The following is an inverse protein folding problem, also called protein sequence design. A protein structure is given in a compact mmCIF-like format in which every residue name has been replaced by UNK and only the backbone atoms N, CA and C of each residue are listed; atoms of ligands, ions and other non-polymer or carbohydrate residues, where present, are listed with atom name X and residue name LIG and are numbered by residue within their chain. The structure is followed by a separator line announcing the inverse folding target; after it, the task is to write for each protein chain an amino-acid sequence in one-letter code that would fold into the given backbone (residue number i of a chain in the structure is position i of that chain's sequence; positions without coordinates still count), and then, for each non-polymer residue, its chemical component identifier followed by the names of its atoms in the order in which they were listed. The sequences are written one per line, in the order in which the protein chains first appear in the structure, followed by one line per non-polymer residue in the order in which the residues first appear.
data_IF_999221858373
#
_entry.id   IF_999221858373
#
_cell.length_a   1.000
_cell.length_b   1.000
_cell.length_c   1.000
_cell.angle_alpha   90.00
_cell.angle_beta   90.00
_cell.angle_gamma   90.00
#
_symmetry.space_group_name_H-M   'P 1'
#
loop_
_entity.id
_entity.type
_entity.pdbx_description
1 polymer ?
#
# COMPACT_ATOMS: atom_id res chain seq x y z
N UNK A 1 -15.37 -5.21 -13.13
CA UNK A 1 -14.79 -4.11 -14.20
C UNK A 1 -15.51 -3.31 -13.85
N UNK A 2 -14.70 -1.98 -12.95
CA UNK A 2 -14.68 -0.80 -12.21
C UNK A 2 -14.75 0.06 -13.76
N UNK A 3 -15.74 0.65 -13.50
CA UNK A 3 -16.07 1.82 -14.66
C UNK A 3 -14.87 3.40 -14.37
N UNK A 4 -14.40 2.99 -15.01
CA UNK A 4 -12.85 4.11 -15.80
C UNK A 4 -13.84 5.26 -15.74
N UNK A 5 -13.62 6.03 -14.44
CA UNK A 5 -14.42 7.21 -13.74
C UNK A 5 -13.06 7.80 -13.57
N UNK A 6 -13.30 9.47 -13.91
CA UNK A 6 -11.80 10.58 -13.47
C UNK A 6 -12.53 11.10 -12.41
N UNK A 7 -12.98 11.82 -11.08
CA UNK A 7 -13.42 12.58 -10.26
C UNK A 7 -12.33 13.71 -10.23
N UNK A 8 -12.27 15.18 -11.13
CA UNK A 8 -11.75 16.15 -10.26
C UNK A 8 -12.18 17.22 -9.13
N UNK A 9 -11.63 17.40 -8.47
CA UNK A 9 -12.10 18.27 -7.51
C UNK A 9 -11.32 19.46 -7.36
N UNK A 10 -12.00 20.97 -7.39
CA UNK A 10 -11.62 22.05 -7.93
C UNK A 10 -12.30 22.97 -7.00
N UNK A 11 -11.33 23.78 -6.38
CA UNK A 11 -11.41 25.50 -5.70
C UNK A 11 -12.35 26.52 -6.77
N UNK A 12 -11.66 26.56 -7.90
CA UNK A 12 -11.67 27.84 -8.85
C UNK A 12 -12.41 26.72 -10.54
N UNK A 13 -13.08 27.37 -10.96
CA UNK A 13 -13.55 26.75 -12.19
C UNK A 13 -12.56 26.84 -13.22
N UNK A 14 -11.54 28.07 -12.95
CA UNK A 14 -10.41 28.29 -14.18
C UNK A 14 -9.37 27.25 -13.70
N UNK A 15 -8.95 27.22 -12.89
CA UNK A 15 -8.34 25.87 -12.31
C UNK A 15 -9.09 25.20 -13.35
N UNK A 16 -9.84 24.40 -13.38
CA UNK A 16 -10.73 22.77 -14.08
C UNK A 16 -10.30 23.41 -15.09
N UNK A 17 -10.90 24.10 -15.96
CA UNK A 17 -11.33 24.54 -17.34
C UNK A 17 -9.60 24.49 -18.14
N UNK A 18 -8.72 24.97 -17.15
CA UNK A 18 -7.36 24.72 -17.47
C UNK A 18 -6.31 23.17 -17.60
N UNK A 19 -7.20 22.50 -16.69
CA UNK A 19 -6.76 21.24 -16.66
C UNK A 19 -7.38 20.44 -17.74
N UNK A 20 -8.61 20.66 -17.86
CA UNK A 20 -9.41 20.11 -18.99
C UNK A 20 -8.96 20.00 -20.43
N UNK A 21 -8.58 21.13 -20.80
CA UNK A 21 -8.24 21.94 -22.09
C UNK A 21 -6.26 20.86 -21.85
N UNK A 22 -5.72 20.74 -20.88
CA UNK A 22 -4.80 20.58 -20.77
C UNK A 22 -4.24 18.78 -21.09
N UNK A 23 -5.24 18.28 -20.23
CA UNK A 23 -5.72 16.23 -20.63
C UNK A 23 -6.18 16.45 -22.05
N UNK A 24 -7.50 17.57 -23.11
CA UNK A 24 -7.57 17.21 -24.05
C UNK A 24 -6.46 17.43 -25.02
N UNK A 25 -5.31 18.37 -24.64
CA UNK A 25 -4.44 18.62 -25.67
C UNK A 25 -3.39 17.68 -25.75
N UNK A 26 -3.32 16.52 -24.39
CA UNK A 26 -1.89 15.57 -24.14
C UNK A 26 -2.29 14.87 -24.95
N UNK A 27 -1.58 14.53 -25.94
CA UNK A 27 -1.12 13.46 -26.72
C UNK A 27 -0.26 12.56 -25.32
N UNK A 28 -1.29 11.36 -25.11
CA UNK A 28 -0.37 10.05 -24.75
C UNK A 28 1.02 9.49 -25.61
N UNK A 29 2.00 10.38 -25.62
CA UNK A 29 2.84 10.00 -26.33
C UNK A 29 3.30 8.32 -25.74
N UNK A 30 3.50 7.36 -26.23
CA UNK A 30 3.81 6.06 -25.39
C UNK A 30 5.43 6.27 -24.75
N UNK A 31 5.60 6.58 -23.62
CA UNK A 31 6.23 6.32 -22.73
C UNK A 31 7.33 5.37 -23.03
N UNK A 32 8.45 5.70 -24.15
CA UNK A 32 9.90 4.52 -24.02
C UNK A 32 9.98 3.88 -22.75
N UNK A 33 9.93 2.77 -22.94
CA UNK A 33 10.50 1.82 -21.85
C UNK A 33 11.81 2.17 -20.93
N UNK A 34 12.44 2.56 -19.72
CA UNK A 34 13.17 3.02 -19.43
C UNK A 34 14.13 2.04 -19.35
N UNK A 35 15.65 2.35 -20.14
CA UNK A 35 16.87 0.91 -19.74
C UNK A 35 16.89 0.74 -18.57
N UNK A 36 16.96 -0.80 -18.18
CA UNK A 36 17.83 -1.32 -16.94
C UNK A 36 18.69 -0.20 -16.46
N UNK A 37 19.04 0.75 -15.46
CA UNK A 37 19.72 1.57 -15.03
C UNK A 37 20.33 0.39 -14.08
N UNK A 38 21.99 0.73 -14.21
CA UNK A 38 22.66 0.00 -13.44
C UNK A 38 22.38 -0.33 -11.61
N UNK A 39 22.37 -0.99 -10.88
CA UNK A 39 22.13 -1.45 -9.66
C UNK A 39 22.10 -0.25 -9.49
N UNK A 40 21.56 0.72 -8.64
CA UNK A 40 21.63 1.62 -7.71
C UNK A 40 22.65 1.67 -6.18
N UNK A 41 23.35 2.17 -5.95
CA UNK A 41 23.99 2.24 -4.34
C UNK A 41 22.85 2.58 -3.71
N UNK A 42 22.22 1.78 -2.88
CA UNK A 42 21.36 2.30 -1.49
C UNK A 42 21.85 2.42 -0.52
N UNK A 43 21.55 3.66 0.37
CA UNK A 43 21.84 4.12 1.52
C UNK A 43 20.98 3.84 2.99
N UNK A 44 20.89 2.51 3.78
CA UNK A 44 20.25 2.81 4.40
C UNK A 44 21.00 3.65 5.89
N UNK A 45 19.82 3.97 6.76
CA UNK A 45 19.74 4.40 8.05
C UNK A 45 20.28 3.06 8.82
N UNK A 46 20.66 2.09 8.44
CA UNK A 46 20.79 0.96 9.98
C UNK A 46 22.16 0.48 9.07
N UNK A 47 23.18 0.02 9.60
CA UNK A 47 24.05 -0.94 9.27
C UNK A 47 23.18 -2.27 9.82
N UNK A 48 23.61 -3.50 8.83
CA UNK A 48 23.19 -5.06 9.31
C UNK A 48 22.62 -5.41 10.42
N UNK A 49 24.28 -5.47 11.52
CA UNK A 49 24.53 -5.56 12.64
C UNK A 49 23.67 -4.78 13.65
N UNK A 50 23.47 -3.70 13.75
CA UNK A 50 22.65 -2.80 14.08
C UNK A 50 21.19 -3.08 13.95
N UNK A 51 20.99 -3.43 12.57
CA UNK A 51 19.18 -3.79 12.18
C UNK A 51 19.03 -5.13 13.09
N UNK A 52 20.03 -6.45 13.05
CA UNK A 52 20.20 -7.31 13.93
C UNK A 52 19.64 -7.46 15.14
N UNK A 53 20.67 -6.62 15.42
CA UNK A 53 20.28 -5.94 17.14
C UNK A 53 18.93 -5.35 17.29
N UNK A 54 18.31 -4.44 17.19
CA UNK A 54 17.30 -4.21 16.60
C UNK A 54 16.14 -5.02 16.99
N UNK A 55 16.26 -6.12 16.08
CA UNK A 55 15.18 -7.35 16.10
C UNK A 55 15.21 -7.89 17.06
N UNK A 56 16.79 -8.57 17.53
CA UNK A 56 16.55 -8.78 19.00
C UNK A 56 15.69 -8.90 20.17
N UNK A 57 16.31 -7.30 20.25
CA UNK A 57 15.59 -6.54 21.19
C UNK A 57 14.51 -6.16 21.40
N UNK A 58 13.52 -6.40 19.96
CA UNK A 58 12.30 -6.10 20.01
C UNK A 58 11.52 -7.40 20.06
N UNK A 59 11.92 -8.92 19.89
CA UNK A 59 11.80 -9.90 20.38
C UNK A 59 11.80 -9.79 21.79
N UNK A 60 12.90 -9.48 22.46
CA UNK A 60 13.47 -9.51 23.92
C UNK A 60 11.53 -8.73 24.38
N UNK A 61 11.65 -7.96 24.10
CA UNK A 61 10.85 -6.80 24.94
C UNK A 61 9.18 -7.81 24.52
N UNK A 62 8.67 -8.25 23.52
CA UNK A 62 7.73 -9.10 23.03
C UNK A 62 7.37 -10.19 24.04
N UNK A 63 8.80 -11.00 23.92
CA UNK A 63 8.70 -12.33 25.23
C UNK A 63 8.53 -11.68 26.94
N UNK A 64 9.12 -10.43 27.21
CA UNK A 64 8.66 -9.93 28.22
C UNK A 64 6.87 -9.88 28.71
N UNK A 65 6.39 -8.80 27.45
CA UNK A 65 5.07 -8.75 27.80
C UNK A 65 4.91 -7.21 27.69
N UNK A 66 6.55 -6.42 27.23
CA UNK A 66 6.37 -4.77 27.44
C UNK A 66 5.43 -4.28 25.72
N UNK A 67 5.64 -5.06 24.90
CA UNK A 67 5.22 -5.01 23.84
C UNK A 67 4.67 -5.84 23.03
N UNK A 68 3.43 -5.99 22.33
CA UNK A 68 2.13 -6.76 21.83
C UNK A 68 2.92 -7.08 20.40
N UNK A 69 3.25 -5.81 19.35
CA UNK A 69 3.71 -6.04 17.97
C UNK A 69 4.83 -4.94 17.79
N UNK A 70 5.31 -5.10 17.14
CA UNK A 70 5.97 -4.25 16.84
C UNK A 70 6.70 -4.02 14.89
N UNK A 71 6.57 -3.05 14.25
CA UNK A 71 7.08 -2.70 12.50
C UNK A 71 8.37 -2.10 12.51
N UNK A 72 9.24 -3.08 13.16
CA UNK A 72 10.69 -2.47 13.18
C UNK A 72 10.95 -2.07 11.37
N UNK A 73 10.72 -0.68 10.59
CA UNK A 73 11.08 -0.64 9.03
C UNK A 73 12.76 0.30 9.41
N UNK A 74 12.93 0.33 7.63
CA UNK A 74 14.58 0.74 7.67
C UNK A 74 14.13 1.42 6.49
N UNK A 75 14.90 2.75 6.44
CA UNK A 75 15.20 3.77 5.28
C UNK A 75 16.20 3.77 4.30
N UNK A 76 15.74 3.18 2.83
CA UNK A 76 16.67 3.34 1.86
C UNK A 76 16.76 4.43 1.24
N UNK A 77 17.82 4.76 0.80
CA UNK A 77 17.93 6.43 -0.02
C UNK A 77 18.49 6.33 -1.09
N UNK A 78 18.39 6.95 -2.08
CA UNK A 78 19.12 6.24 -3.19
C UNK A 78 19.03 7.85 -3.83
N UNK A 79 19.82 8.31 -4.89
CA UNK A 79 19.91 9.62 -5.54
C UNK A 79 19.42 9.32 -7.28
N UNK A 80 18.19 9.59 -7.58
CA UNK A 80 17.68 9.76 -9.11
C UNK A 80 17.86 10.95 -9.69
N UNK A 81 17.51 10.71 -10.78
CA UNK A 81 17.67 11.54 -11.78
C UNK A 81 16.33 11.63 -12.35
N UNK A 82 15.32 10.29 -12.09
CA UNK A 82 13.61 10.83 -12.33
C UNK A 82 12.80 11.35 -11.75
N UNK A 83 12.40 12.44 -11.89
CA UNK A 83 11.13 13.21 -10.87
C UNK A 83 10.14 11.69 -10.23
N UNK A 84 9.42 12.30 -9.54
CA UNK A 84 8.31 11.57 -8.42
C UNK A 84 7.85 11.24 -9.30
N UNK A 85 7.05 12.10 -10.16
CA UNK A 85 5.79 11.93 -10.97
C UNK A 85 6.22 10.85 -12.35
N UNK A 86 7.67 10.52 -12.38
CA UNK A 86 7.79 9.50 -13.45
C UNK A 86 8.18 8.10 -12.74
N UNK A 87 8.74 8.53 -11.69
CA UNK A 87 8.47 7.10 -11.08
C UNK A 87 7.14 6.64 -10.64
N UNK A 88 5.84 7.76 -10.19
CA UNK A 88 4.97 7.25 -9.81
C UNK A 88 3.85 6.44 -10.89
N UNK A 89 4.28 7.19 -12.64
CA UNK A 89 3.90 6.42 -13.59
C UNK A 89 4.80 5.37 -13.65
N UNK A 90 5.75 4.72 -13.77
CA UNK A 90 5.99 3.78 -13.82
C UNK A 90 5.45 2.80 -12.75
N UNK A 91 5.71 2.97 -11.57
CA UNK A 91 5.08 1.96 -10.33
C UNK A 91 3.67 1.93 -10.82
N UNK A 92 2.79 2.57 -10.87
CA UNK A 92 1.88 2.38 -11.96
C UNK A 92 1.14 1.50 -12.68
N UNK A 93 2.28 1.24 -13.74
CA UNK A 93 2.11 1.03 -14.92
C UNK A 93 2.53 -0.88 -14.43
N UNK A 94 3.84 -1.05 -13.79
CA UNK A 94 4.55 -2.28 -13.51
C UNK A 94 3.79 -2.69 -12.08
N UNK A 95 3.46 -2.01 -10.83
CA UNK A 95 3.03 -2.70 -9.83
C UNK A 95 1.48 -1.75 -9.46
N UNK A 96 0.69 -2.07 -10.15
CA UNK A 96 -0.53 -1.09 -10.00
C UNK A 96 -1.15 -2.03 -8.76
N UNK A 97 -1.65 -0.69 -7.69
CA UNK A 97 -1.75 -0.85 -6.56
C UNK A 97 -3.00 -0.33 -6.26
N UNK A 98 -4.12 -0.49 -5.54
CA UNK A 98 -5.25 -0.45 -5.16
C UNK A 98 -5.78 1.77 -4.50
N UNK A 99 -4.85 1.64 -4.02
CA UNK A 99 -4.83 2.80 -2.93
C UNK A 99 -3.18 3.82 -3.53
N UNK A 100 -2.88 3.36 -4.67
CA UNK A 100 -1.88 4.04 -5.19
C UNK A 100 -1.67 5.79 -5.26
N UNK A 101 -0.62 6.25 -4.81
CA UNK A 101 -1.24 8.07 -4.29
C UNK A 101 -0.25 8.93 -5.27
N UNK A 102 -0.03 9.84 -6.16
CA UNK A 102 1.41 10.84 -5.85
C UNK A 102 0.42 12.33 -5.09
N UNK A 103 1.71 12.59 -4.31
CA UNK A 103 0.77 13.70 -3.29
C UNK A 103 2.06 14.95 -3.49
N UNK A 104 1.74 15.92 -3.88
CA UNK A 104 2.61 17.40 -3.83
C UNK A 104 2.64 17.70 -2.93
N UNK A 105 3.70 18.44 -2.13
CA UNK A 105 3.35 19.03 -0.56
C UNK A 105 4.64 20.46 -0.99
N UNK A 106 4.93 20.71 -2.16
CA UNK A 106 5.92 21.50 -2.58
C UNK A 106 7.36 21.09 -2.22
N UNK A 107 7.40 21.29 -0.85
CA UNK A 107 8.73 20.81 -0.04
C UNK A 107 9.58 19.48 -0.30
N UNK A 108 8.27 18.68 -0.70
CA UNK A 108 8.62 17.27 -1.00
C UNK A 108 7.45 16.94 -1.65
N UNK A 109 7.83 15.44 -2.61
CA UNK A 109 6.57 14.77 -3.23
C UNK A 109 6.32 13.28 -2.25
N UNK A 110 5.70 12.92 -2.53
CA UNK A 110 5.06 11.81 -1.93
C UNK A 110 4.76 10.39 -2.97
N UNK A 111 5.20 9.74 -3.28
CA UNK A 111 5.07 8.38 -4.20
C UNK A 111 4.34 7.35 -3.54
N UNK A 112 3.35 6.97 -4.00
CA UNK A 112 2.83 5.23 -2.83
C UNK A 112 2.24 4.92 -3.77
N UNK A 113 2.63 3.58 -4.00
CA UNK A 113 2.13 1.90 -4.46
C UNK A 113 1.48 1.08 -3.18
N UNK A 114 0.36 1.36 -2.64
CA UNK A 114 -0.26 0.80 -1.55
C UNK A 114 -1.22 -0.18 -1.57
N UNK A 115 -1.14 -1.75 -1.61
CA UNK A 115 -2.07 -2.12 -1.29
C UNK A 115 -3.35 -2.19 -0.39
N UNK A 116 -3.17 -1.79 0.74
CA UNK A 116 -3.54 -1.53 1.92
C UNK A 116 -4.21 -0.17 1.99
N UNK A 117 -5.70 -0.41 2.83
CA UNK A 117 -6.25 0.58 3.22
C UNK A 117 -6.28 1.17 4.57
N UNK A 118 -5.66 2.33 5.22
CA UNK A 118 -5.73 2.31 6.33
C UNK A 118 -7.46 3.02 7.02
N UNK A 119 -7.65 4.56 6.44
CA UNK A 119 -9.03 4.76 6.96
C UNK A 119 -9.35 5.08 5.53
N UNK A 120 -10.78 4.95 5.11
CA UNK A 120 -11.70 5.95 4.51
C UNK A 120 -12.72 6.08 5.77
N UNK A 121 -13.32 7.40 5.26
CA UNK A 121 -14.25 8.28 5.78
C UNK A 121 -15.12 8.81 4.85
N UNK A 122 -16.58 8.43 5.08
CA UNK A 122 -17.45 9.13 3.91
C UNK A 122 -18.55 9.05 4.44
N UNK A 123 -19.49 9.90 4.63
CA UNK A 123 -21.07 10.05 5.42
C UNK A 123 -20.94 9.81 6.29
N UNK A 124 -19.77 9.57 7.36
CA UNK A 124 -19.84 9.53 8.74
C UNK A 124 -19.85 7.78 9.07
N UNK A 125 -19.40 7.11 7.44
CA UNK A 125 -19.14 5.82 8.06
C UNK A 125 -17.28 5.85 7.88
N UNK A 126 -16.64 4.99 8.72
CA UNK A 126 -15.47 4.37 9.07
C UNK A 126 -15.45 3.09 8.38
N UNK A 127 -14.68 2.92 7.31
CA UNK A 127 -13.96 1.73 6.86
C UNK A 127 -12.33 1.69 6.53
N UNK A 128 -12.12 0.59 7.39
CA UNK A 128 -10.32 0.01 7.04
C UNK A 128 -10.54 -1.50 6.32
N UNK A 129 -9.16 -1.56 5.97
CA UNK A 129 -8.94 -3.12 5.16
C UNK A 129 -7.84 -3.56 5.65
N UNK A 130 -7.00 -4.04 6.31
CA UNK A 130 -6.06 -4.42 6.27
C UNK A 130 -5.52 -5.83 5.62
N UNK A 131 -4.36 -6.19 5.23
CA UNK A 131 -4.19 -6.71 4.67
C UNK A 131 -3.35 -7.64 5.31
N UNK A 132 -2.79 -8.94 5.37
CA UNK A 132 -1.86 -9.51 5.66
C UNK A 132 -2.00 -10.99 5.17
N UNK A 133 -0.74 -11.89 5.14
CA UNK A 133 -0.38 -12.85 4.00
C UNK A 133 -0.60 -12.42 2.32
N UNK A 134 0.65 -13.14 1.70
CA UNK A 134 0.63 -12.85 0.31
C UNK A 134 1.61 -13.53 -0.67
N UNK A 135 0.68 -14.23 -1.43
CA UNK A 135 1.64 -15.20 -2.34
C UNK A 135 1.66 -14.52 -3.44
N UNK A 136 3.23 -15.13 -4.27
CA UNK A 136 2.96 -14.99 -5.61
C UNK A 136 1.81 -14.89 -6.60
N UNK A 137 1.83 -14.38 -7.87
CA UNK A 137 1.21 -15.02 -8.62
C UNK A 137 1.78 -16.22 -9.32
N UNK A 138 0.92 -17.19 -10.01
CA UNK A 138 0.84 -18.30 -10.26
C UNK A 138 1.49 -18.31 -12.25
N UNK A 139 2.54 -18.90 -12.82
CA UNK A 139 2.92 -18.71 -13.61
C UNK A 139 1.68 -19.87 -14.96
N UNK A 140 0.54 -20.71 -14.51
CA UNK A 140 0.00 -21.15 -15.03
C UNK A 140 -1.68 -21.02 -14.04
N UNK A 141 -3.36 -20.97 -14.66
CA UNK A 141 -3.52 -20.90 -14.10
C UNK A 141 -3.97 -21.91 -12.49
N UNK A 142 -3.65 -23.34 -12.84
CA UNK A 142 -3.44 -24.14 -11.57
C UNK A 142 -2.47 -23.77 -10.60
N UNK A 143 -1.55 -23.51 -11.05
CA UNK A 143 -0.28 -22.87 -9.81
C UNK A 143 -0.94 -21.56 -9.22
N UNK A 144 -1.76 -20.53 -10.00
CA UNK A 144 -2.17 -19.58 -9.02
C UNK A 144 -3.21 -20.39 -8.35
N UNK A 145 -4.40 -21.14 -8.29
CA UNK A 145 -5.28 -21.46 -7.88
C UNK A 145 -4.97 -22.44 -6.84
N UNK A 146 -3.44 -23.04 -6.56
CA UNK A 146 -2.84 -23.53 -5.33
C UNK A 146 -2.30 -22.87 -4.43
N UNK A 147 -1.69 -21.43 -5.58
CA UNK A 147 -0.85 -20.57 -4.55
C UNK A 147 -2.16 -20.07 -3.69
N UNK A 148 -3.59 -19.39 -4.47
CA UNK A 148 -4.30 -18.96 -4.08
C UNK A 148 -5.17 -19.73 -2.90
N UNK A 149 -5.13 -21.33 -3.03
CA UNK A 149 -5.79 -22.37 -1.46
C UNK A 149 -4.59 -22.16 -0.66
N UNK A 150 -3.55 -22.47 -0.85
CA UNK A 150 -2.73 -22.29 0.19
C UNK A 150 -2.69 -20.90 1.01
N UNK A 151 -2.68 -19.94 0.85
CA UNK A 151 -2.88 -18.81 1.42
C UNK A 151 -4.54 -18.70 2.33
N UNK A 152 -5.09 -18.99 1.45
CA UNK A 152 -7.01 -19.22 2.19
C UNK A 152 -6.26 -20.06 3.45
N UNK A 153 -5.95 -21.11 3.40
CA UNK A 153 -5.66 -22.02 4.27
C UNK A 153 -4.78 -21.77 5.13
N UNK A 154 -3.56 -20.56 5.28
CA UNK A 154 -2.84 -20.62 5.79
C UNK A 154 -3.31 -19.84 7.32
N UNK A 155 -3.23 -20.46 8.17
CA UNK A 155 -3.65 -20.55 9.74
C UNK A 155 -2.33 -19.46 10.56
N UNK A 156 -1.39 -19.56 9.97
CA UNK A 156 -0.32 -18.27 10.41
C UNK A 156 -0.99 -16.94 9.94
N UNK A 157 -1.02 -17.37 8.36
CA UNK A 157 -1.76 -15.75 8.02
C UNK A 157 -3.33 -15.51 8.46
N UNK A 158 -3.95 -16.06 8.53
CA UNK A 158 -4.95 -15.85 9.19
C UNK A 158 -5.17 -14.70 10.84
N UNK A 159 -4.13 -16.15 11.51
CA UNK A 159 -4.07 -15.15 12.97
C UNK A 159 -3.43 -14.19 12.88
N UNK A 160 -2.44 -13.84 11.95
CA UNK A 160 -1.79 -12.66 11.82
C UNK A 160 -2.78 -11.56 11.20
N UNK A 161 -3.81 -12.00 10.51
CA UNK A 161 -4.94 -10.78 10.22
C UNK A 161 -5.99 -10.51 10.90
N UNK A 162 -6.36 -11.50 11.77
CA UNK A 162 -6.93 -11.39 13.19
C UNK A 162 -6.95 -11.02 13.75
N UNK A 163 -5.76 -10.98 14.53
CA UNK A 163 -5.26 -10.55 15.56
C UNK A 163 -4.85 -8.56 15.09
N UNK A 164 -4.38 -8.32 13.83
CA UNK A 164 -5.12 -6.62 13.43
C UNK A 164 -6.36 -6.63 13.26
N UNK A 165 -7.36 -7.19 13.18
CA UNK A 165 -8.56 -6.25 12.96
C UNK A 165 -9.14 -6.32 14.29
N UNK A 166 -9.03 -7.14 15.36
CA UNK A 166 -8.70 -7.32 16.66
C UNK A 166 -8.77 -5.84 17.31
N UNK A 167 -7.52 -5.80 16.40
CA UNK A 167 -6.81 -4.29 17.15
C UNK A 167 -7.22 -3.24 16.56
N UNK A 168 -7.31 -2.96 15.29
CA UNK A 168 -8.70 -1.97 14.60
C UNK A 168 -9.73 -1.95 14.97
N UNK A 169 -10.61 -2.79 15.70
CA UNK A 169 -12.02 -2.90 15.98
C UNK A 169 -11.65 -2.36 17.53
N UNK A 170 -10.93 -2.66 18.27
CA UNK A 170 -10.55 -1.78 19.75
C UNK A 170 -10.70 -0.68 19.54
N UNK A 171 -10.07 0.40 18.52
CA UNK A 171 -9.58 1.52 17.86
C UNK A 171 -10.65 2.67 17.59
N UNK A 172 -11.44 1.65 16.61
CA UNK A 172 -12.88 2.05 15.89
C UNK A 172 -13.70 2.38 17.17
N UNK A 173 -14.10 1.31 18.05
CA UNK A 173 -14.36 1.59 19.60
C UNK A 173 -14.47 2.62 20.21
N UNK A 174 -13.55 3.08 19.94
CA UNK A 174 -13.59 4.37 20.77
C UNK A 174 -13.97 5.59 20.07
N UNK A 175 -14.13 5.30 19.02
CA UNK A 175 -14.75 6.50 18.25
C UNK A 175 -15.59 6.51 17.36
N UNK A 176 -16.21 5.20 17.75
CA UNK A 176 -17.64 4.73 16.30
C UNK A 176 -18.61 5.00 17.38
N UNK A 177 -19.84 5.04 17.30
CA UNK A 177 -21.44 4.54 17.55
C UNK A 177 -21.19 3.59 18.51
N UNK A 178 -21.73 3.07 19.29
CA UNK A 178 -21.57 2.06 20.81
C UNK A 178 -22.17 0.65 19.87
N UNK A 179 -21.55 -0.30 19.56
CA UNK A 179 -21.94 -1.68 18.92
C UNK A 179 -22.08 -1.33 17.23
N UNK A 180 -21.52 -0.22 16.73
CA UNK A 180 -21.35 0.10 15.44
C UNK A 180 -20.45 -0.54 14.42
N UNK A 181 -19.19 -1.15 15.37
CA UNK A 181 -18.40 -1.35 14.44
C UNK A 181 -18.34 -3.19 14.03
N UNK A 182 -18.02 -3.34 12.90
CA UNK A 182 -18.88 -4.72 12.19
C UNK A 182 -17.61 -5.37 11.54
N UNK A 183 -17.27 -6.37 11.44
CA UNK A 183 -16.87 -6.97 10.25
C UNK A 183 -17.22 -7.59 9.12
N UNK A 184 -17.65 -7.05 8.14
CA UNK A 184 -18.46 -7.46 6.90
C UNK A 184 -18.03 -8.64 6.27
N UNK A 185 -16.63 -8.74 6.23
CA UNK A 185 -15.68 -9.63 5.30
C UNK A 185 -14.39 -9.87 6.30
N UNK A 186 -14.05 -11.59 6.42
CA UNK A 186 -12.99 -11.92 7.19
C UNK A 186 -12.44 -12.68 6.00
N UNK A 187 -10.59 -12.82 5.86
CA UNK A 187 -10.13 -13.83 5.27
C UNK A 187 -10.47 -14.14 3.74
N UNK A 188 -11.02 -12.80 3.06
CA UNK A 188 -11.21 -12.72 1.43
C UNK A 188 -9.75 -12.37 1.14
N UNK A 189 -9.61 -13.50 -0.03
CA UNK A 189 -8.62 -13.55 -0.98
C UNK A 189 -8.79 -12.56 -1.91
N UNK A 190 -7.94 -11.58 -2.13
CA UNK A 190 -7.56 -10.23 -2.67
C UNK A 190 -7.04 -10.80 -4.21
N UNK A 191 -6.95 -10.30 -5.40
CA UNK A 191 -5.95 -11.05 -6.26
C UNK A 191 -5.55 -9.73 -7.31
N UNK A 192 -4.10 -9.20 -7.22
CA UNK A 192 -4.00 -8.23 -7.91
C UNK A 192 -3.06 -8.79 -8.90
N UNK A 193 -2.46 -7.54 -9.42
CA UNK A 193 -2.02 -8.33 -11.20
C UNK A 193 -0.39 -9.00 -10.52
N UNK A 194 0.32 -8.75 -9.32
CA UNK A 194 1.28 -9.24 -9.46
C UNK A 194 1.43 -10.06 -8.20
N UNK A 195 0.39 -9.88 -7.17
CA UNK A 195 0.42 -11.04 -6.19
C UNK A 195 -1.25 -11.39 -6.00
#
# INVERSE_FOLDING_TARGET
IEKQEIYISYQDKKDYDNLVNLLEKTNLEKENLVKKDSLANFKSNFEKEEYLKAIKSTIDYIIEGDIYIMNLTQRLMIESQKSPLEVFSYLRKFNPAPFSAYLDFQDFQLVSASPERFIKMKDRLIETRPIKGTRKRGATEEEDLALKNELANSEKDKSELLMIVDLERNDLNRICELKSVVVNELFEVETYSTV
#
